data_IF_625182880423
#
_entry.id   IF_625182880423
#
_cell.length_a   1.000
_cell.length_b   1.000
_cell.length_c   1.000
_cell.angle_alpha   90.00
_cell.angle_beta   90.00
_cell.angle_gamma   90.00
#
_symmetry.space_group_name_H-M   'P 1'
#
loop_
_entity.id
_entity.type
_entity.pdbx_description
1 polymer ?
#
# COMPACT_ATOMS: atom_id res chain seq x y z
N UNK A 1 -42.14 -3.65 24.04
CA UNK A 1 -41.41 -5.16 23.75
C UNK A 1 -39.85 -5.56 24.89
N UNK A 2 -40.22 -7.01 24.66
CA UNK A 2 -39.49 -8.02 25.93
C UNK A 2 -38.20 -7.64 25.06
N UNK A 3 -36.67 -8.15 25.62
CA UNK A 3 -35.73 -8.17 24.75
C UNK A 3 -35.38 -9.46 24.34
N UNK A 4 -36.24 -10.37 24.20
CA UNK A 4 -36.28 -11.80 23.52
C UNK A 4 -37.31 -10.70 22.20
N UNK A 5 -37.57 -9.89 22.19
CA UNK A 5 -38.60 -9.60 20.88
C UNK A 5 -37.54 -8.56 19.96
N UNK A 6 -36.88 -8.21 20.58
CA UNK A 6 -35.92 -7.47 20.39
C UNK A 6 -34.82 -8.29 19.26
N UNK A 7 -34.71 -9.31 19.98
CA UNK A 7 -33.62 -10.14 19.22
C UNK A 7 -34.48 -11.06 18.18
N UNK A 8 -35.35 -11.11 18.07
CA UNK A 8 -35.75 -11.57 17.08
C UNK A 8 -36.29 -10.54 16.04
N UNK A 9 -36.45 -9.76 16.43
CA UNK A 9 -36.27 -7.99 15.07
C UNK A 9 -35.46 -7.90 14.49
N UNK A 10 -34.15 -8.28 15.77
CA UNK A 10 -32.43 -8.31 14.87
C UNK A 10 -32.07 -9.68 14.27
N UNK A 11 -32.34 -10.64 14.41
CA UNK A 11 -32.57 -11.46 13.34
C UNK A 11 -33.55 -11.78 12.51
N UNK A 12 -34.47 -11.32 12.41
CA UNK A 12 -34.98 -10.53 11.08
C UNK A 12 -34.58 -9.84 9.86
N UNK A 13 -34.07 -8.94 10.98
CA UNK A 13 -33.38 -7.83 9.80
C UNK A 13 -31.93 -8.50 9.50
N UNK A 14 -31.70 -9.14 9.86
CA UNK A 14 -29.95 -9.93 9.69
C UNK A 14 -30.10 -10.97 8.35
N UNK A 15 -31.29 -11.44 8.39
CA UNK A 15 -31.69 -12.29 7.12
C UNK A 15 -31.89 -11.45 6.30
N UNK A 16 -32.42 -10.18 6.45
CA UNK A 16 -32.53 -9.45 4.64
C UNK A 16 -31.38 -8.81 4.61
N UNK A 17 -30.21 -8.67 5.60
CA UNK A 17 -29.11 -8.38 5.27
C UNK A 17 -28.07 -9.38 4.36
N UNK A 18 -28.31 -10.69 4.90
CA UNK A 18 -27.58 -11.90 3.90
C UNK A 18 -28.54 -11.65 2.86
N UNK A 19 -29.51 -11.49 2.28
CA UNK A 19 -30.21 -11.94 1.17
C UNK A 19 -29.48 -10.78 0.04
N UNK A 20 -29.73 -9.58 0.49
CA UNK A 20 -29.12 -8.21 -0.14
C UNK A 20 -27.69 -8.42 -0.32
N UNK A 21 -26.92 -9.02 0.15
CA UNK A 21 -25.67 -9.08 0.09
C UNK A 21 -25.24 -10.26 -0.51
N UNK A 22 -25.92 -11.38 -0.78
CA UNK A 22 -25.68 -12.56 -1.68
C UNK A 22 -26.32 -11.94 -3.21
N UNK A 23 -27.49 -10.99 -3.31
CA UNK A 23 -27.94 -10.18 -4.48
C UNK A 23 -26.97 -9.62 -5.00
N UNK A 24 -25.81 -8.51 -3.88
CA UNK A 24 -24.80 -7.62 -4.47
C UNK A 24 -23.81 -8.30 -4.62
N UNK A 25 -23.46 -9.45 -4.58
CA UNK A 25 -22.50 -10.30 -4.86
C UNK A 25 -22.72 -10.95 -6.02
N UNK A 26 -23.71 -11.33 -6.44
CA UNK A 26 -23.96 -11.93 -8.02
C UNK A 26 -24.14 -10.91 -8.89
N UNK A 27 -24.44 -9.68 -8.62
CA UNK A 27 -24.40 -8.47 -9.30
C UNK A 27 -22.51 -8.01 -9.40
N UNK A 28 -21.92 -8.59 -8.11
CA UNK A 28 -20.51 -8.22 -8.55
C UNK A 28 -20.01 -9.07 -9.17
N UNK A 29 -19.90 -10.38 -9.44
CA UNK A 29 -19.46 -11.28 -10.28
C UNK A 29 -20.01 -11.28 -11.81
N UNK A 30 -21.00 -10.63 -12.00
CA UNK A 30 -21.10 -10.00 -13.32
C UNK A 30 -20.97 -9.13 -14.03
N UNK A 31 -20.38 -7.86 -12.80
CA UNK A 31 -19.42 -6.75 -13.21
C UNK A 31 -18.36 -7.32 -13.78
N UNK A 32 -17.72 -8.41 -12.94
CA UNK A 32 -16.10 -8.90 -13.21
C UNK A 32 -15.86 -9.50 -14.56
N UNK A 33 -17.53 -10.24 -15.08
CA UNK A 33 -17.21 -11.14 -16.08
C UNK A 33 -17.24 -9.87 -17.40
N UNK A 34 -17.94 -8.89 -16.97
CA UNK A 34 -18.13 -7.56 -18.13
C UNK A 34 -16.65 -7.29 -18.02
N UNK A 35 -16.14 -6.65 -16.82
CA UNK A 35 -14.86 -5.94 -17.14
C UNK A 35 -13.56 -6.55 -17.38
N UNK A 36 -13.81 -8.18 -17.49
CA UNK A 36 -13.07 -9.19 -18.04
C UNK A 36 -13.18 -9.11 -19.59
N UNK A 37 -14.21 -9.76 -19.69
CA UNK A 37 -14.67 -9.03 -21.73
C UNK A 37 -14.36 -7.84 -22.34
N UNK A 38 -14.30 -6.86 -21.78
CA UNK A 38 -13.86 -5.47 -21.76
C UNK A 38 -12.25 -5.12 -21.71
N UNK A 39 -11.66 -5.86 -21.00
CA UNK A 39 -10.22 -5.96 -20.59
C UNK A 39 -10.18 -4.02 -19.61
N UNK A 40 -11.04 -4.51 -18.94
CA UNK A 40 -11.16 -3.40 -17.49
C UNK A 40 -10.36 -3.82 -16.78
N UNK A 41 -10.01 -3.27 -15.72
CA UNK A 41 -9.63 -3.41 -14.05
C UNK A 41 -10.40 -3.60 -13.23
N UNK A 42 -10.37 -4.81 -12.17
CA UNK A 42 -11.28 -5.21 -11.39
C UNK A 42 -11.30 -4.33 -10.16
N UNK A 43 -9.71 -3.75 -9.89
CA UNK A 43 -9.77 -2.87 -9.16
C UNK A 43 -10.03 -1.33 -9.52
N UNK A 44 -10.82 -0.85 -8.57
CA UNK A 44 -11.38 1.06 -9.36
C UNK A 44 -11.25 1.59 -7.53
N UNK A 45 -9.87 2.03 -7.59
CA UNK A 45 -10.06 3.05 -5.94
C UNK A 45 -10.76 3.88 -5.88
N UNK A 46 -11.07 4.44 -7.05
CA UNK A 46 -11.52 6.57 -7.29
C UNK A 46 -13.44 5.72 -6.87
N UNK A 47 -14.01 4.66 -7.81
CA UNK A 47 -15.18 4.34 -7.38
C UNK A 47 -15.67 3.92 -6.17
N UNK A 48 -14.60 3.45 -5.40
CA UNK A 48 -15.00 2.75 -3.93
C UNK A 48 -15.29 3.97 -2.95
N UNK A 49 -14.02 4.90 -2.95
CA UNK A 49 -14.11 6.25 -2.38
C UNK A 49 -15.40 6.69 -2.47
N UNK A 50 -15.70 6.89 -3.90
CA UNK A 50 -17.02 8.06 -4.27
C UNK A 50 -18.10 6.74 -3.66
N UNK A 51 -17.98 5.98 -3.44
CA UNK A 51 -19.32 4.84 -3.34
C UNK A 51 -19.33 4.98 -1.67
N UNK A 52 -17.97 5.14 -0.84
CA UNK A 52 -18.24 5.29 1.01
C UNK A 52 -18.38 6.78 1.08
N UNK A 53 -18.36 7.45 -0.05
CA UNK A 53 -18.99 9.26 0.66
C UNK A 53 -20.37 8.92 0.25
N UNK A 54 -21.06 7.99 -0.74
CA UNK A 54 -21.96 8.42 -0.89
C UNK A 54 -23.20 7.54 0.22
N UNK A 55 -22.80 6.26 0.66
CA UNK A 55 -23.43 5.70 1.47
C UNK A 55 -23.17 6.59 3.09
N UNK A 56 -22.12 7.25 3.16
CA UNK A 56 -22.01 8.09 4.50
C UNK A 56 -22.73 9.54 4.34
N UNK A 57 -23.05 9.71 3.48
CA UNK A 57 -24.43 11.15 3.08
C UNK A 57 -25.99 10.48 3.25
N UNK A 58 -25.77 9.44 2.69
CA UNK A 58 -27.05 8.39 2.51
C UNK A 58 -27.49 7.92 4.12
N UNK A 59 -27.00 7.65 4.98
CA UNK A 59 -27.35 7.13 6.51
C UNK A 59 -26.95 8.15 7.39
N UNK A 60 -26.85 9.23 7.25
CA UNK A 60 -26.53 10.16 8.88
C UNK A 60 -26.45 9.61 10.04
N UNK A 61 -27.15 8.65 10.15
CA UNK A 61 -27.78 8.15 11.41
C UNK A 61 -26.63 7.61 12.37
N UNK A 62 -26.06 6.84 11.06
CA UNK A 62 -24.67 5.90 11.60
C UNK A 62 -23.60 6.56 11.56
N UNK A 63 -22.75 6.41 12.64
CA UNK A 63 -21.44 6.71 12.45
C UNK A 63 -20.59 6.38 11.10
N UNK A 64 -20.38 7.41 10.87
CA UNK A 64 -19.17 7.23 9.83
C UNK A 64 -18.42 6.46 9.61
N UNK A 65 -17.46 6.40 10.68
CA UNK A 65 -16.54 5.86 10.76
C UNK A 65 -17.04 4.18 10.91
N UNK A 66 -17.68 3.75 12.00
CA UNK A 66 -18.56 2.26 11.43
C UNK A 66 -18.88 1.66 10.11
N UNK A 67 -19.78 3.12 9.71
CA UNK A 67 -20.30 2.79 8.15
C UNK A 67 -19.13 2.47 7.05
N UNK A 68 -18.30 3.07 6.95
CA UNK A 68 -17.28 2.73 6.42
C UNK A 68 -16.32 1.76 6.27
N UNK A 69 -16.43 0.90 7.98
CA UNK A 69 -15.72 -0.05 8.18
C UNK A 69 -16.36 -1.33 7.45
N UNK A 70 -17.80 -1.23 7.30
CA UNK A 70 -18.58 -2.39 6.82
C UNK A 70 -18.78 -2.32 5.72
N UNK A 71 -18.60 -1.63 5.36
CA UNK A 71 -18.39 -1.28 3.53
C UNK A 71 -17.53 -1.43 2.51
N UNK A 72 -16.50 -1.04 3.76
CA UNK A 72 -14.89 -2.14 2.85
C UNK A 72 -15.07 -2.86 2.85
N UNK A 73 -15.24 -4.10 4.16
CA UNK A 73 -15.19 -5.66 3.87
C UNK A 73 -16.43 -5.77 3.16
N UNK A 74 -17.69 -5.33 2.59
CA UNK A 74 -18.91 -5.74 1.44
C UNK A 74 -17.67 -5.21 0.45
N UNK A 75 -16.95 -4.57 0.35
CA UNK A 75 -16.23 -4.02 -1.15
C UNK A 75 -15.49 -4.96 -1.42
N UNK A 76 -14.71 -5.48 -0.15
CA UNK A 76 -13.58 -6.32 -0.58
C UNK A 76 -14.58 -7.81 -0.92
N UNK A 77 -15.28 -8.32 -0.51
CA UNK A 77 -16.15 -9.34 -0.46
C UNK A 77 -16.32 -9.11 -2.16
N UNK A 78 -16.88 -8.08 -2.88
CA UNK A 78 -17.25 -7.57 -3.97
C UNK A 78 -16.21 -7.86 -4.99
N UNK A 79 -15.31 -7.07 -4.40
CA UNK A 79 -13.68 -7.74 -5.26
C UNK A 79 -13.24 -9.06 -5.30
N UNK A 80 -13.48 -10.06 -4.12
CA UNK A 80 -13.03 -11.16 -4.27
C UNK A 80 -13.36 -12.01 -5.08
N UNK A 81 -14.69 -11.58 -5.65
CA UNK A 81 -15.59 -12.35 -6.34
C UNK A 81 -15.78 -12.09 -7.84
N UNK A 82 -14.87 -11.12 -7.80
CA UNK A 82 -14.65 -10.76 -9.78
C UNK A 82 -13.39 -11.53 -9.87
N UNK A 83 -12.10 -11.26 -8.36
CA UNK A 83 -10.83 -11.76 -8.69
C UNK A 83 -10.56 -13.35 -9.19
N UNK A 84 -10.23 -13.26 -10.51
CA UNK A 84 -9.68 -15.27 -10.47
C UNK A 84 -8.12 -15.54 -9.89
N UNK A 85 -7.43 -14.32 -9.36
CA UNK A 85 -6.68 -14.66 -8.62
C UNK A 85 -5.71 -13.86 -7.65
N UNK A 86 -4.94 -13.77 -6.84
CA UNK A 86 -5.02 -13.61 -5.93
C UNK A 86 -4.08 -12.11 -6.02
N UNK A 87 -3.48 -11.50 -4.63
CA UNK A 87 -2.84 -9.87 -4.74
C UNK A 87 -1.57 -10.63 -4.46
N UNK A 88 -0.38 -10.41 -5.01
CA UNK A 88 0.66 -10.65 -4.60
C UNK A 88 1.40 -9.11 -3.69
N UNK A 89 2.64 -9.78 -2.83
CA UNK A 89 3.00 -8.59 -1.86
C UNK A 89 4.35 -8.95 -1.18
N UNK A 90 4.79 -8.29 -1.13
CA UNK A 90 6.25 -8.01 0.04
C UNK A 90 6.00 -9.02 1.08
N UNK A 91 6.59 -10.53 0.93
CA UNK A 91 5.78 -11.05 2.83
C UNK A 91 7.09 -10.83 4.03
N UNK A 92 6.72 -11.50 4.76
CA UNK A 92 6.32 -12.65 5.08
C UNK A 92 5.01 -11.94 5.97
N UNK A 93 3.77 -12.65 6.53
CA UNK A 93 2.51 -12.40 6.84
C UNK A 93 3.03 -11.05 8.21
N UNK A 94 2.20 -10.46 8.45
CA UNK A 94 2.35 -9.77 9.41
C UNK A 94 2.90 -8.65 9.05
N UNK A 95 3.81 -8.32 7.75
CA UNK A 95 4.88 -7.50 7.72
C UNK A 95 3.32 -5.84 7.45
N UNK A 96 4.45 -4.67 6.88
CA UNK A 96 3.46 -3.56 6.42
C UNK A 96 3.31 -3.75 5.03
N UNK A 97 3.47 -4.40 4.32
CA UNK A 97 3.63 -4.41 3.22
C UNK A 97 2.32 -5.25 3.00
N UNK A 98 1.81 -6.64 3.58
CA UNK A 98 0.56 -7.27 3.84
C UNK A 98 -0.52 -6.23 4.23
N UNK A 99 -0.37 -5.16 5.55
CA UNK A 99 -0.90 -4.28 5.55
C UNK A 99 -1.46 -3.37 4.85
N UNK A 100 -0.85 -2.90 3.94
CA UNK A 100 -0.58 -1.90 2.60
C UNK A 100 -2.13 -2.97 2.05
N UNK A 101 -1.79 -4.38 1.47
CA UNK A 101 -2.45 -5.16 0.95
C UNK A 101 -3.96 -4.91 1.09
N UNK A 102 -4.20 -5.38 2.44
CA UNK A 102 -5.21 -5.46 3.24
C UNK A 102 -6.16 -4.13 3.54
N UNK A 103 -5.14 -3.19 3.45
CA UNK A 103 -5.96 -1.67 3.87
C UNK A 103 -6.58 -1.60 1.64
N UNK A 104 -5.66 -1.84 0.81
CA UNK A 104 -6.10 -1.54 -0.48
C UNK A 104 -7.31 -2.61 -0.94
N UNK A 105 -7.46 -4.16 -0.66
CA UNK A 105 -8.22 -4.89 -1.12
C UNK A 105 -8.85 -5.32 -0.65
N UNK A 106 -8.76 -5.09 1.33
CA UNK A 106 -9.44 -5.81 2.43
C UNK A 106 -8.90 -7.11 2.49
N UNK A 107 -9.72 -7.87 3.26
CA UNK A 107 -9.59 -9.09 4.15
C UNK A 107 -9.81 -10.71 3.69
N UNK A 108 -10.85 -10.13 2.09
CA UNK A 108 -12.10 -11.36 1.52
C UNK A 108 -11.10 -11.65 0.14
N UNK A 109 -10.18 -10.73 -0.08
CA UNK A 109 -9.38 -11.05 -1.36
C UNK A 109 -8.35 -11.82 -1.17
N UNK A 110 -7.70 -13.02 -1.99
CA UNK A 110 -6.80 -13.82 -1.96
C UNK A 110 -5.31 -13.43 -1.56
N UNK A 111 -4.34 -13.65 -1.15
CA UNK A 111 -3.26 -12.87 -0.86
C UNK A 111 -1.57 -13.99 -1.11
N UNK A 112 -1.01 -13.64 -1.78
CA UNK A 112 -0.16 -14.50 -1.86
C UNK A 112 1.27 -13.65 -1.13
N UNK A 113 2.38 -14.04 -0.29
CA UNK A 113 3.44 -13.47 -0.14
C UNK A 113 4.44 -14.30 -0.53
N UNK A 114 5.02 -13.17 -1.27
CA UNK A 114 6.47 -13.40 -1.84
C UNK A 114 8.01 -13.50 -1.34
N UNK A 115 8.95 -13.61 -1.37
CA UNK A 115 10.42 -13.36 -1.17
C UNK A 115 10.71 -11.81 -1.02
N UNK A 116 10.54 -12.11 -2.42
CA UNK A 116 11.21 -10.56 -3.21
C UNK A 116 10.30 -9.77 -3.60
N UNK A 117 10.57 -8.20 -3.62
CA UNK A 117 10.02 -7.15 -4.84
C UNK A 117 9.95 -7.76 -6.37
N UNK A 118 11.16 -8.45 -6.55
CA UNK A 118 10.91 -9.15 -8.06
C UNK A 118 10.01 -10.45 -7.51
N UNK A 119 10.26 -11.12 -7.46
CA UNK A 119 9.27 -12.21 -7.02
C UNK A 119 7.94 -11.52 -7.22
N UNK A 120 7.28 -10.51 -6.57
CA UNK A 120 5.95 -9.57 -6.87
C UNK A 120 5.65 -9.24 -8.09
N UNK A 121 6.58 -8.79 -8.57
CA UNK A 121 6.64 -8.27 -10.33
C UNK A 121 6.78 -9.55 -10.92
N UNK A 122 7.30 -10.07 -10.62
CA UNK A 122 7.22 -11.35 -11.80
C UNK A 122 5.78 -12.44 -11.96
N UNK A 123 5.48 -12.23 -10.77
CA UNK A 123 3.85 -13.08 -10.39
C UNK A 123 2.97 -12.21 -11.20
N UNK A 124 2.86 -10.98 -11.30
CA UNK A 124 1.58 -9.75 -11.94
C UNK A 124 2.47 -9.78 -13.29
N UNK A 125 3.91 -9.75 -13.65
CA UNK A 125 3.78 -9.49 -15.22
C UNK A 125 2.95 -11.13 -15.90
N UNK A 126 3.94 -12.71 -15.50
CA UNK A 126 2.92 -13.85 -15.63
C UNK A 126 1.54 -14.13 -15.26
N UNK A 127 1.11 -13.19 -15.13
CA UNK A 127 -0.69 -13.35 -14.16
C UNK A 127 -0.86 -14.44 -13.15
N UNK A 128 0.19 -14.89 -12.23
CA UNK A 128 -0.06 -15.86 -11.19
C UNK A 128 -0.70 -14.77 -10.10
N UNK A 129 -0.86 -13.62 -10.13
CA UNK A 129 -1.18 -12.46 -9.13
C UNK A 129 -1.77 -11.72 -10.00
N UNK A 130 -3.44 -11.00 -9.66
CA UNK A 130 -3.75 -10.11 -10.38
C UNK A 130 -3.15 -8.68 -10.20
N UNK A 131 -2.53 -8.22 -9.49
CA UNK A 131 -2.20 -7.19 -8.54
C UNK A 131 -0.84 -7.56 -7.71
N UNK A 132 0.31 -6.43 -7.74
CA UNK A 132 0.90 -6.93 -6.71
C UNK A 132 1.18 -5.38 -5.73
N UNK A 133 1.31 -5.40 -4.45
CA UNK A 133 1.76 -4.91 -3.82
C UNK A 133 3.08 -4.55 -3.25
N UNK A 134 4.07 -3.38 -3.78
CA UNK A 134 5.48 -3.11 -3.16
C UNK A 134 5.50 -1.83 -2.14
N UNK A 135 6.61 -2.09 -1.33
CA UNK A 135 7.35 -0.52 -0.64
C UNK A 135 7.69 0.52 -1.71
N UNK A 136 7.23 1.68 -1.57
CA UNK A 136 8.69 2.26 -3.08
C UNK A 136 9.36 3.59 -1.92
N UNK A 137 8.62 3.72 -0.69
CA UNK A 137 9.08 5.09 -0.02
C UNK A 137 8.87 5.16 1.50
N UNK A 138 9.64 4.95 1.91
CA UNK A 138 9.88 5.48 3.93
C UNK A 138 10.13 6.89 3.91
N UNK A 139 9.58 7.72 4.89
CA UNK A 139 9.47 8.95 5.32
C UNK A 139 10.64 9.25 6.27
N UNK A 140 11.57 8.00 6.80
CA UNK A 140 12.16 7.93 7.41
C UNK A 140 14.20 7.38 6.44
N UNK A 141 13.48 6.42 6.05
CA UNK A 141 14.67 5.59 5.51
C UNK A 141 15.25 5.91 3.73
N UNK A 142 13.64 6.96 3.33
CA UNK A 142 14.13 6.96 2.28
C UNK A 142 13.46 6.37 1.08
N UNK A 143 13.72 6.05 -0.05
CA UNK A 143 13.36 5.52 -1.28
C UNK A 143 13.61 4.04 -1.14
N UNK A 144 13.11 3.14 -1.49
CA UNK A 144 12.88 1.70 -1.92
C UNK A 144 13.40 1.13 -3.32
N UNK A 145 15.04 1.50 -3.21
CA UNK A 145 15.71 1.85 -4.46
C UNK A 145 15.19 0.70 -5.52
N UNK A 146 15.27 -0.90 -5.27
CA UNK A 146 14.63 -1.88 -5.94
C UNK A 146 13.41 -1.98 -6.75
N UNK A 147 12.21 -1.58 -5.77
CA UNK A 147 11.27 -1.04 -6.64
C UNK A 147 11.25 -0.23 -7.55
N UNK A 148 11.91 0.98 -7.06
CA UNK A 148 11.96 1.93 -8.49
C UNK A 148 12.24 1.38 -9.38
N UNK A 149 13.74 0.50 -9.40
CA UNK A 149 14.77 0.33 -10.36
C UNK A 149 13.54 -0.93 -11.40
N UNK A 150 13.04 -1.79 -10.89
CA UNK A 150 12.06 -2.52 -11.55
C UNK A 150 10.55 -2.04 -11.94
N UNK A 151 9.91 -0.88 -11.85
CA UNK A 151 9.50 -0.41 -12.43
C UNK A 151 10.13 0.85 -13.43
N UNK A 152 10.86 1.21 -13.36
CA UNK A 152 11.88 1.58 -14.85
C UNK A 152 11.95 0.43 -15.99
N UNK A 153 11.49 -0.94 -15.36
CA UNK A 153 12.40 -1.90 -16.54
C UNK A 153 10.95 -2.65 -16.90
N UNK A 154 9.97 -2.91 -15.95
CA UNK A 154 8.96 -3.63 -16.25
C UNK A 154 7.34 -2.56 -16.90
N UNK A 155 7.06 -3.49 -17.70
CA UNK A 155 5.74 -2.58 -18.23
C UNK A 155 4.78 -2.91 -17.33
N UNK A 156 4.58 -2.96 -16.47
CA UNK A 156 3.42 -2.91 -15.39
C UNK A 156 2.90 -1.47 -14.86
N UNK A 157 1.77 -1.17 -14.41
CA UNK A 157 1.40 0.51 -14.46
C UNK A 157 1.11 0.41 -12.84
N UNK A 158 1.45 1.54 -12.24
CA UNK A 158 1.02 2.05 -10.77
C UNK A 158 -0.65 2.27 -10.98
N UNK A 159 -1.35 1.20 -10.14
CA UNK A 159 -2.93 1.86 -10.19
C UNK A 159 -3.26 2.44 -9.04
N UNK A 160 -2.47 2.14 -7.90
CA UNK A 160 -3.09 2.83 -6.33
C UNK A 160 -1.97 3.33 -5.78
N UNK A 161 -1.89 4.05 -4.86
CA UNK A 161 -0.98 4.56 -3.77
C UNK A 161 -1.52 4.10 -2.51
N UNK A 162 -0.49 3.26 -1.27
CA UNK A 162 -1.03 3.34 0.11
C UNK A 162 -0.05 3.86 0.70
N UNK A 163 -0.72 5.01 1.54
CA UNK A 163 0.36 5.66 2.75
C UNK A 163 0.00 4.63 3.99
N UNK A 164 0.79 3.89 4.85
CA UNK A 164 0.78 3.33 5.79
C UNK A 164 1.17 4.34 7.20
N UNK A 165 0.91 4.77 8.02
CA UNK A 165 2.25 5.17 9.56
C UNK A 165 2.74 4.08 9.89
N UNK A 166 4.06 4.31 10.18
CA UNK A 166 4.39 3.01 10.96
C UNK A 166 4.13 3.09 12.22
N UNK A 167 3.79 2.34 12.98
CA UNK A 167 3.60 1.96 14.60
C UNK A 167 4.62 0.74 15.07
N UNK A 168 5.68 1.28 15.98
CA UNK A 168 6.51 0.33 16.18
C UNK A 168 5.68 -0.37 17.93
N UNK A 169 5.61 -1.51 18.00
CA UNK A 169 4.98 -1.87 19.38
C UNK A 169 6.28 -3.28 19.91
N UNK A 170 6.25 -2.78 20.91
CA UNK A 170 6.86 -3.99 21.89
C UNK A 170 6.00 -5.14 21.87
N UNK A 171 6.37 -6.20 21.19
CA UNK A 171 5.23 -7.89 21.63
C UNK A 171 6.44 -8.17 22.38
N UNK A 172 6.02 -9.59 23.22
CA UNK A 172 6.41 -10.44 24.16
C UNK A 172 6.00 -10.44 25.06
N UNK A 173 6.00 -12.05 26.02
CA UNK A 173 5.54 -12.13 27.18
C UNK A 173 5.92 -11.79 28.52
N UNK A 174 5.31 -11.34 29.85
CA UNK A 174 5.52 -11.17 30.98
C UNK A 174 6.11 -9.72 31.17
N UNK A 175 6.53 -9.27 32.44
CA UNK A 175 6.55 -7.86 32.79
C UNK A 175 8.03 -7.26 31.78
N UNK A 176 8.37 -5.91 31.87
CA UNK A 176 9.31 -5.61 30.74
C UNK A 176 10.73 -5.83 31.55
N UNK A 177 11.13 -5.67 33.09
CA UNK A 177 12.01 -6.08 33.66
C UNK A 177 12.50 -7.42 33.25
N UNK A 178 11.68 -8.37 32.95
CA UNK A 178 12.54 -9.81 32.58
C UNK A 178 12.95 -9.72 30.92
N UNK A 179 12.63 -8.70 30.19
CA UNK A 179 13.07 -8.75 29.18
C UNK A 179 14.39 -8.87 28.51
N UNK A 180 15.78 -9.43 28.32
CA UNK A 180 16.87 -9.77 28.23
C UNK A 180 17.39 -9.50 26.80
N UNK A 181 16.63 -9.81 25.36
CA UNK A 181 16.79 -9.29 24.13
C UNK A 181 15.40 -9.05 23.54
N UNK A 182 15.73 -8.14 22.99
CA UNK A 182 14.74 -7.26 21.80
C UNK A 182 15.23 -7.84 20.56
N UNK A 183 14.06 -8.38 19.80
CA UNK A 183 14.66 -8.69 18.29
C UNK A 183 13.67 -7.68 17.25
N UNK A 184 14.62 -7.64 16.26
CA UNK A 184 14.06 -7.04 15.06
C UNK A 184 14.67 -6.91 13.93
N UNK A 185 14.72 -6.57 13.11
CA UNK A 185 14.96 -6.08 11.75
C UNK A 185 15.74 -4.44 12.30
N UNK A 186 17.21 -3.98 11.94
CA UNK A 186 18.21 -3.26 12.43
C UNK A 186 17.56 -1.90 12.37
N UNK A 187 16.78 -1.71 11.31
CA UNK A 187 15.80 -0.43 11.04
C UNK A 187 15.40 -0.27 12.42
N UNK A 188 14.23 -1.12 12.66
CA UNK A 188 12.88 -0.73 13.46
C UNK A 188 13.71 -0.62 14.87
N UNK A 189 14.97 -1.73 15.53
CA UNK A 189 15.39 -1.41 16.52
C UNK A 189 15.94 0.00 16.74
N UNK A 190 16.73 0.84 15.25
CA UNK A 190 17.26 1.95 15.36
C UNK A 190 15.77 2.97 15.66
N UNK A 191 15.05 2.61 15.03
CA UNK A 191 13.90 4.06 14.99
C UNK A 191 13.21 3.57 16.88
N UNK A 192 13.73 2.45 17.51
CA UNK A 192 13.09 2.87 18.87
C UNK A 192 14.16 3.10 19.86
N UNK A 193 15.01 3.08 19.63
CA UNK A 193 16.44 3.10 20.38
C UNK A 193 16.21 3.78 21.75
N UNK A 194 15.59 4.97 21.72
CA UNK A 194 15.56 5.60 22.73
C UNK A 194 14.43 5.63 23.76
N UNK A 195 13.46 5.19 22.94
CA UNK A 195 12.15 4.00 23.77
C UNK A 195 12.80 3.28 24.55
N UNK A 196 13.40 1.90 24.03
CA UNK A 196 14.11 0.43 24.34
C UNK A 196 15.32 0.39 25.89
N UNK A 197 16.13 2.12 25.34
CA UNK A 197 17.69 2.16 26.30
C UNK A 197 16.73 3.18 27.40
N UNK A 198 15.59 3.60 27.63
CA UNK A 198 14.79 3.57 28.80
C UNK A 198 14.05 2.72 29.50
N UNK A 199 13.22 2.12 28.83
CA UNK A 199 12.24 0.92 29.59
C UNK A 199 12.95 -0.59 29.66
N UNK A 200 13.75 -0.91 28.76
CA UNK A 200 14.79 -2.20 28.51
C UNK A 200 15.98 -2.04 28.70
N UNK A 201 16.41 -1.33 29.54
CA UNK A 201 17.85 -1.01 29.27
C UNK A 201 19.17 -1.80 29.44
N UNK A 202 18.77 -3.21 30.01
CA UNK A 202 19.78 -4.06 29.78
C UNK A 202 19.48 -5.76 28.85
N UNK A 203 18.85 -5.26 28.04
CA UNK A 203 18.66 -5.78 27.27
C UNK A 203 19.50 -6.15 25.77
N UNK A 204 19.78 -7.02 25.54
CA UNK A 204 20.58 -7.34 23.84
C UNK A 204 19.69 -6.96 22.25
N UNK A 205 20.13 -6.15 21.88
CA UNK A 205 19.54 -5.71 20.82
C UNK A 205 19.75 -7.17 19.62
N UNK A 206 19.29 -7.79 19.36
CA UNK A 206 19.36 -8.63 18.11
C UNK A 206 18.69 -8.53 16.69
N UNK A 207 19.39 -8.51 15.79
CA UNK A 207 19.18 -8.27 14.23
C UNK A 207 18.71 -9.70 14.00
N UNK A 208 17.48 -9.32 13.26
CA UNK A 208 16.49 -10.71 12.46
C UNK A 208 16.33 -10.12 10.83
N UNK A 209 16.01 -10.90 10.08
CA UNK A 209 15.56 -10.25 8.66
C UNK A 209 14.47 -9.66 8.60
N UNK A 210 13.63 -9.65 9.49
CA UNK A 210 12.40 -8.87 9.31
C UNK A 210 11.83 -8.51 11.01
N UNK A 211 10.57 -7.77 10.87
CA UNK A 211 10.35 -7.14 12.03
C UNK A 211 9.36 -8.58 12.21
N UNK A 212 8.55 -8.86 11.65
CA UNK A 212 7.42 -10.29 11.78
C UNK A 212 8.44 -11.69 12.26
N UNK A 213 9.19 -11.82 11.71
CA UNK A 213 10.80 -13.14 11.65
C UNK A 213 10.37 -13.02 13.44
N UNK A 214 11.00 -11.26 13.66
CA UNK A 214 11.34 -11.41 14.91
C UNK A 214 10.05 -11.62 15.58
N UNK A 215 9.02 -10.93 15.79
CA UNK A 215 7.91 -11.72 16.28
C UNK A 215 7.63 -13.53 16.35
N UNK A 216 8.00 -13.97 15.27
CA UNK A 216 7.98 -15.55 15.16
C UNK A 216 8.70 -16.42 15.90
N UNK A 217 10.07 -15.81 16.25
CA UNK A 217 11.04 -16.13 16.84
C UNK A 217 10.48 -16.30 18.64
N UNK A 218 10.42 -14.59 19.11
CA UNK A 218 9.50 -14.78 19.93
C UNK A 218 8.16 -15.71 20.41
N UNK A 219 7.74 -15.71 19.81
CA UNK A 219 6.43 -17.08 19.78
C UNK A 219 7.00 -18.13 20.05
N UNK A 220 8.13 -18.65 19.62
CA UNK A 220 8.38 -20.08 19.17
C UNK A 220 9.08 -19.93 20.90
N UNK A 221 10.01 -19.09 21.52
CA UNK A 221 11.35 -18.45 22.60
C UNK A 221 10.42 -17.67 23.59
N UNK A 222 9.72 -17.46 24.44
CA UNK A 222 8.93 -16.35 24.30
C UNK A 222 9.89 -15.95 25.80
N UNK A 223 10.84 -16.74 26.67
CA UNK A 223 11.32 -16.44 27.61
C UNK A 223 12.61 -15.32 27.70
N UNK A 224 12.14 -14.12 28.27
CA UNK A 224 12.92 -13.26 28.06
C UNK A 224 13.06 -12.84 27.14
N UNK A 225 12.42 -12.65 25.78
CA UNK A 225 12.54 -12.59 24.74
C UNK A 225 11.54 -11.43 24.49
N UNK A 226 11.54 -10.24 23.50
CA UNK A 226 10.55 -9.52 23.19
C UNK A 226 11.05 -9.02 22.15
N UNK A 227 10.13 -8.18 20.57
CA UNK A 227 10.35 -8.29 19.64
C UNK A 227 9.65 -6.97 19.53
N UNK A 228 10.37 -5.99 18.18
CA UNK A 228 9.54 -4.57 18.00
C UNK A 228 9.27 -5.33 16.87
N UNK A 229 7.93 -4.95 16.57
CA UNK A 229 6.95 -5.19 15.43
C UNK A 229 5.64 -4.43 15.42
N UNK A 230 4.67 -4.68 14.07
CA UNK A 230 3.51 -3.84 14.27
C UNK A 230 2.46 -4.62 15.17
N UNK A 231 1.21 -3.72 15.25
CA UNK A 231 0.61 -4.67 15.82
C UNK A 231 0.33 -6.22 15.71
N UNK A 232 -0.02 -6.17 13.78
CA UNK A 232 -0.85 -6.62 13.10
C UNK A 232 0.24 -7.89 13.11
N UNK A 233 1.40 -7.81 13.22
CA UNK A 233 2.43 -9.34 13.58
C UNK A 233 2.63 -9.71 14.65
N UNK A 234 2.11 -8.76 15.90
CA UNK A 234 1.35 -9.81 16.79
C UNK A 234 0.79 -10.10 16.68
N UNK A 235 -0.51 -9.42 16.54
CA UNK A 235 -2.04 -10.23 16.14
C UNK A 235 -1.68 -11.52 15.84
N UNK A 236 -1.35 -11.60 14.89
CA UNK A 236 -1.29 -12.94 13.20
C UNK A 236 -0.32 -13.97 13.88
N UNK A 237 0.30 -13.83 15.42
CA UNK A 237 1.04 -14.76 15.55
C UNK A 237 0.66 -15.09 17.40
N UNK A 238 -0.56 -14.20 17.79
CA UNK A 238 -0.63 -14.68 19.26
C UNK A 238 0.06 -14.13 20.45
N UNK A 239 1.00 -13.40 20.01
CA UNK A 239 2.00 -12.77 20.42
C UNK A 239 1.41 -11.06 21.74
N UNK A 240 1.47 -11.55 22.93
CA UNK A 240 1.06 -10.05 23.27
C UNK A 240 1.57 -8.91 23.33
N UNK A 241 0.82 -7.96 23.13
CA UNK A 241 1.83 -6.32 22.63
C UNK A 241 2.00 -5.64 24.21
N UNK A 242 3.16 -5.75 24.42
CA UNK A 242 3.45 -4.95 25.92
C UNK A 242 3.49 -3.44 26.09
N UNK A 243 3.72 -3.00 24.91
CA UNK A 243 3.94 -1.67 24.93
C UNK A 243 3.39 -0.99 23.11
N UNK A 244 3.08 0.16 22.76
CA UNK A 244 2.45 0.55 21.85
C UNK A 244 3.04 1.88 21.78
N UNK A 245 3.17 2.22 20.23
CA UNK A 245 4.15 3.71 19.83
C UNK A 245 5.05 4.09 20.29
N UNK A 246 6.06 2.80 20.58
CA UNK A 246 7.27 2.93 20.69
C UNK A 246 8.41 3.43 20.23
N UNK A 247 8.17 3.77 18.75
CA UNK A 247 8.96 4.62 17.71
C UNK A 247 9.75 6.06 18.45
N UNK A 248 10.68 6.19 17.97
CA UNK A 248 10.65 7.60 18.66
C UNK A 248 10.36 9.00 17.41
N UNK A 249 10.14 8.49 16.86
CA UNK A 249 9.79 10.01 15.58
C UNK A 249 8.32 8.84 15.33
N UNK A 250 7.30 9.93 15.48
CA UNK A 250 5.90 9.83 15.17
C UNK A 250 5.16 9.99 13.88
N UNK A 251 6.62 10.79 13.00
CA UNK A 251 6.11 10.66 11.68
C UNK A 251 6.46 9.92 10.68
N UNK A 252 6.35 8.75 10.91
CA UNK A 252 6.84 7.87 10.21
C UNK A 252 5.89 6.97 9.72
N UNK A 253 5.92 7.10 7.98
CA UNK A 253 4.89 6.71 7.05
C UNK A 253 5.72 5.73 5.88
N UNK A 254 5.38 4.81 5.72
CA UNK A 254 5.87 3.87 4.52
C UNK A 254 4.86 4.81 3.11
N UNK A 255 5.02 4.76 1.86
CA UNK A 255 4.21 4.77 1.30
C UNK A 255 4.39 3.29 0.16
N UNK A 256 3.23 2.75 -0.57
CA UNK A 256 3.10 1.53 -1.09
C UNK A 256 2.55 1.84 -2.21
N UNK A 257 3.12 1.12 -3.35
CA UNK A 257 2.23 0.87 -4.70
C UNK A 257 1.72 -0.20 -5.16
N UNK A 258 0.70 -0.08 -5.53
CA UNK A 258 -0.41 -1.11 -6.28
C UNK A 258 0.37 -1.17 -7.94
N UNK A 259 0.42 -2.47 -8.13
CA UNK A 259 0.70 -2.54 -9.30
C UNK A 259 0.21 -3.27 -10.21
N UNK A 260 0.09 -3.29 -11.39
CA UNK A 260 -0.82 -4.18 -12.46
C UNK A 260 -0.43 -4.27 -14.12
N UNK A 261 -0.87 -4.73 -14.64
CA UNK A 261 -0.70 -5.42 -16.34
C UNK A 261 -1.71 -3.80 -17.08
N UNK A 262 -2.79 -3.75 -16.41
CA UNK A 262 -3.23 -2.67 -17.35
C UNK A 262 -3.48 -1.30 -16.22
N UNK A 263 -3.72 -0.12 -16.71
CA UNK A 263 -3.46 1.17 -16.06
C UNK A 263 -5.07 1.70 -15.69
N UNK A 264 -4.90 2.40 -14.63
CA UNK A 264 -6.59 2.91 -14.82
C UNK A 264 -7.03 3.86 -16.08
N UNK A 265 -8.29 3.50 -15.90
CA UNK A 265 -9.02 4.74 -16.87
C UNK A 265 -8.86 6.29 -16.29
N UNK A 266 -9.02 7.46 -16.94
CA UNK A 266 -9.14 8.41 -16.41
C UNK A 266 -10.70 8.30 -15.49
N UNK A 267 -10.48 8.57 -14.41
CA UNK A 267 -11.85 9.01 -13.54
C UNK A 267 -12.26 10.12 -12.41
N UNK A 268 -10.77 10.50 -11.86
CA UNK A 268 -11.27 11.43 -10.45
C UNK A 268 -10.62 12.58 -11.03
N UNK A 269 -11.34 13.74 -10.09
CA UNK A 269 -10.25 15.21 -10.29
C UNK A 269 -8.67 15.24 -9.43
N UNK A 270 -8.75 14.13 -8.49
CA UNK A 270 -7.25 13.76 -7.83
C UNK A 270 -6.42 12.95 -7.89
N UNK A 271 -5.74 13.12 -9.39
CA UNK A 271 -5.20 12.01 -9.95
C UNK A 271 -3.66 12.35 -9.76
N UNK A 272 -2.80 11.54 -9.49
CA UNK A 272 -1.39 11.48 -9.63
C UNK A 272 -0.72 10.82 -10.68
N UNK A 273 -0.06 11.55 -11.75
CA UNK A 273 0.86 10.65 -12.60
C UNK A 273 2.38 10.25 -12.12
N UNK A 274 2.69 9.23 -12.22
CA UNK A 274 4.27 8.88 -12.42
C UNK A 274 4.70 9.05 -13.77
N UNK A 275 6.11 9.25 -13.93
CA UNK A 275 6.91 9.07 -14.78
C UNK A 275 8.42 9.06 -14.54
N UNK A 276 9.18 7.90 -15.47
CA UNK A 276 10.27 8.36 -15.28
C UNK A 276 10.80 8.53 -16.42
N UNK A 277 12.05 9.33 -16.27
CA UNK A 277 12.55 10.06 -17.65
C UNK A 277 14.09 9.55 -17.43
N UNK A 278 14.91 10.12 -18.40
CA UNK A 278 16.16 9.69 -18.63
C UNK A 278 16.64 10.91 -19.87
N UNK A 279 17.60 12.03 -19.32
CA UNK A 279 17.45 12.72 -19.70
C UNK A 279 19.09 13.13 -20.42
N UNK A 280 18.95 14.01 -21.34
CA UNK A 280 20.08 13.85 -22.34
C UNK A 280 21.45 14.90 -21.82
N UNK A 281 22.64 14.00 -22.13
CA UNK A 281 23.55 14.40 -21.15
C UNK A 281 24.04 15.78 -21.69
N UNK A 282 23.33 16.89 -21.65
CA UNK A 282 23.69 18.54 -22.29
C UNK A 282 23.55 19.43 -20.90
N UNK A 283 24.10 20.53 -20.67
CA UNK A 283 23.71 21.32 -19.64
C UNK A 283 22.47 21.69 -19.84
N UNK A 284 21.75 22.01 -18.72
CA UNK A 284 20.27 22.64 -19.19
C UNK A 284 19.04 21.73 -18.89
N UNK A 285 19.68 19.84 -19.09
CA UNK A 285 18.73 19.28 -19.51
C UNK A 285 17.73 18.79 -18.37
N UNK A 286 18.06 18.88 -17.15
CA UNK A 286 16.73 18.76 -16.27
C UNK A 286 16.25 20.15 -16.11
N UNK A 287 16.76 21.38 -15.88
CA UNK A 287 15.90 22.81 -16.10
C UNK A 287 15.12 22.33 -17.18
N UNK A 288 15.40 22.55 -18.62
CA UNK A 288 14.36 22.43 -19.93
C UNK A 288 13.01 21.05 -19.39
N UNK A 289 13.40 19.77 -18.83
CA UNK A 289 12.46 19.25 -18.75
C UNK A 289 11.54 19.64 -17.70
N UNK A 290 12.45 20.27 -16.54
CA UNK A 290 11.29 21.13 -15.07
C UNK A 290 10.40 22.29 -15.98
N UNK A 291 11.26 22.59 -16.61
CA UNK A 291 10.41 24.07 -17.61
C UNK A 291 8.94 23.60 -18.57
N UNK A 292 8.95 21.70 -18.92
CA UNK A 292 7.50 21.25 -19.58
C UNK A 292 6.28 21.02 -18.47
N UNK A 293 6.68 20.86 -16.96
CA UNK A 293 5.57 21.37 -16.07
C UNK A 293 5.42 22.65 -15.59
N UNK A 294 6.33 23.58 -15.18
CA UNK A 294 5.97 25.14 -14.85
C UNK A 294 5.13 25.95 -15.49
N UNK A 295 5.80 25.70 -17.34
CA UNK A 295 4.89 26.76 -17.97
C UNK A 295 3.46 26.24 -18.84
N UNK A 296 3.31 24.83 -17.60
CA UNK A 296 1.55 24.51 -17.57
C UNK A 296 1.07 24.94 -16.28
N UNK A 297 1.77 24.67 -15.60
CA UNK A 297 1.23 25.46 -14.16
C UNK A 297 1.19 24.27 -13.84
N UNK A 298 1.67 22.85 -13.95
CA UNK A 298 1.68 21.91 -13.35
C UNK A 298 3.16 21.71 -12.33
N UNK A 299 2.26 21.47 -10.91
CA UNK A 299 3.15 21.47 -9.82
C UNK A 299 3.63 19.97 -9.69
N UNK A 300 4.80 19.85 -9.16
CA UNK A 300 5.57 18.56 -9.25
C UNK A 300 5.58 18.12 -7.63
N UNK A 301 4.45 16.78 -6.86
CA UNK A 301 4.62 16.02 -6.02
C UNK A 301 5.85 16.13 -5.47
N UNK A 302 6.48 15.35 -6.35
CA UNK A 302 8.04 14.60 -5.95
C UNK A 302 8.54 14.30 -7.05
N UNK A 303 9.98 14.53 -6.39
CA UNK A 303 11.45 14.13 -7.37
C UNK A 303 12.08 13.26 -6.99
N UNK A 304 12.93 12.33 -7.86
CA UNK A 304 13.86 11.44 -7.26
C UNK A 304 14.51 11.20 -8.39
N UNK A 305 16.03 11.10 -7.83
CA UNK A 305 17.13 10.87 -8.87
C UNK A 305 18.09 9.67 -8.51
N UNK A 306 18.13 8.63 -9.53
CA UNK A 306 19.04 7.81 -9.16
C UNK A 306 19.60 7.71 -10.61
N UNK A 307 21.28 6.45 -10.25
CA UNK A 307 21.82 6.29 -11.16
C UNK A 307 20.85 5.04 -12.13
N UNK A 308 21.71 5.11 -13.40
CA UNK A 308 21.11 4.05 -14.44
C UNK A 308 22.01 3.09 -14.00
N UNK A 309 21.32 2.06 -14.27
CA UNK A 309 22.24 0.65 -14.18
C UNK A 309 22.80 0.19 -15.59
N UNK A 310 22.38 0.87 -16.48
CA UNK A 310 22.31 0.56 -18.23
C UNK A 310 23.16 1.28 -18.54
N UNK A 311 23.61 2.63 -17.77
CA UNK A 311 25.20 3.08 -18.24
C UNK A 311 25.63 3.72 -17.73
N UNK A 312 27.10 4.14 -17.14
CA UNK A 312 27.85 4.67 -15.95
C UNK A 312 27.15 6.39 -16.50
N UNK A 313 27.17 7.05 -15.13
CA UNK A 313 26.76 8.46 -15.06
C UNK A 313 25.40 8.78 -15.64
N UNK A 314 24.51 7.77 -16.26
CA UNK A 314 23.17 8.39 -16.57
C UNK A 314 22.18 7.78 -15.59
N UNK A 315 21.13 9.39 -14.95
CA UNK A 315 20.51 8.99 -14.07
C UNK A 315 19.29 8.95 -14.54
N UNK A 316 18.48 8.29 -13.76
CA UNK A 316 16.53 8.29 -14.07
C UNK A 316 16.07 8.90 -13.23
N UNK A 317 15.40 9.36 -13.68
CA UNK A 317 14.61 11.11 -13.03
C UNK A 317 12.81 10.60 -12.56
N UNK A 318 12.45 9.86 -11.55
CA UNK A 318 11.31 9.80 -11.14
C UNK A 318 10.61 11.09 -11.01
N UNK A 319 9.46 11.96 -11.41
CA UNK A 319 8.69 12.36 -11.29
C UNK A 319 6.75 11.77 -11.02
N UNK A 320 6.23 12.62 -9.91
CA UNK A 320 5.14 12.64 -9.28
C UNK A 320 4.37 13.77 -9.36
N UNK A 321 3.24 14.18 -10.61
CA UNK A 321 2.97 15.52 -10.62
C UNK A 321 1.12 15.34 -10.56
N UNK A 322 0.00 15.68 -10.27
CA UNK A 322 -1.17 15.97 -10.54
C UNK A 322 -1.60 15.65 -11.61
N UNK A 323 -2.59 15.39 -11.72
CA UNK A 323 -3.23 14.69 -13.12
C UNK A 323 -3.27 13.31 -13.71
N UNK A 324 -4.20 13.38 -14.64
CA UNK A 324 -4.05 12.10 -15.15
C UNK A 324 -3.69 11.81 -16.62
N UNK A 325 -3.06 10.87 -16.72
CA UNK A 325 -1.62 10.93 -18.03
C UNK A 325 -2.56 11.63 -19.55
N UNK A 326 -3.70 11.00 -19.84
CA UNK A 326 -4.76 11.07 -20.88
C UNK A 326 -5.39 12.51 -21.01
N UNK A 327 -5.35 13.24 -19.88
CA UNK A 327 -6.05 15.00 -19.62
C UNK A 327 -5.02 15.86 -20.30
N UNK A 328 -5.45 16.62 -21.01
CA UNK A 328 -4.77 17.89 -22.25
C UNK A 328 -3.63 18.50 -21.54
N UNK A 329 -3.82 18.80 -20.56
CA UNK A 329 -2.46 19.72 -19.70
C UNK A 329 -1.09 18.89 -19.71
N UNK A 330 -1.83 17.44 -19.32
CA UNK A 330 -0.67 16.52 -19.21
C UNK A 330 0.00 16.16 -20.31
N UNK A 331 -0.95 15.69 -21.50
CA UNK A 331 -0.46 15.36 -22.41
C UNK A 331 0.39 16.49 -23.52
N UNK A 332 0.11 17.75 -23.24
CA UNK A 332 0.86 18.55 -23.90
C UNK A 332 2.27 19.00 -23.21
N UNK A 333 2.18 18.71 -21.42
CA UNK A 333 3.83 18.59 -21.21
C UNK A 333 4.32 17.29 -21.30
N UNK A 334 3.73 16.48 -21.42
CA UNK A 334 4.70 15.32 -21.64
C UNK A 334 5.00 14.98 -23.49
N UNK A 335 4.41 15.92 -24.16
CA UNK A 335 4.90 16.16 -25.62
C UNK A 335 6.25 16.98 -25.62
N UNK A 336 6.29 17.79 -24.73
CA UNK A 336 7.23 18.91 -24.83
C UNK A 336 8.37 17.89 -24.19
N UNK A 337 8.56 17.08 -23.09
CA UNK A 337 9.04 16.09 -22.70
C UNK A 337 10.15 14.95 -23.49
N UNK A 338 9.20 14.74 -24.45
CA UNK A 338 9.69 13.99 -25.45
C UNK A 338 10.83 14.53 -26.62
N UNK A 339 10.05 15.40 -26.46
CA UNK A 339 11.53 16.63 -27.54
C UNK A 339 12.65 17.03 -26.51
N UNK A 340 12.25 16.82 -25.41
CA UNK A 340 14.05 17.25 -24.48
C UNK A 340 14.26 16.22 -23.69
N UNK A 341 14.17 14.88 -23.71
CA UNK A 341 14.02 13.98 -23.04
C UNK A 341 14.64 12.91 -23.62
N UNK A 342 15.96 11.66 -23.27
CA UNK A 342 15.77 10.62 -24.03
C UNK A 342 14.92 9.57 -24.11
N UNK A 343 14.18 9.64 -22.77
CA UNK A 343 13.54 8.55 -23.08
C UNK A 343 12.68 9.17 -21.59
N UNK A 344 10.84 8.98 -21.87
CA UNK A 344 9.74 9.59 -21.14
C UNK A 344 9.09 8.24 -20.87
N UNK A 345 8.96 7.69 -19.82
CA UNK A 345 8.14 6.36 -19.70
C UNK A 345 7.15 6.78 -18.84
N UNK A 346 5.83 6.45 -19.02
CA UNK A 346 4.85 6.26 -18.37
C UNK A 346 4.53 5.21 -17.19
N UNK A 347 4.68 5.15 -16.02
CA UNK A 347 4.47 4.80 -14.99
C UNK A 347 2.76 4.42 -14.30
N UNK A 348 2.27 5.03 -14.82
CA UNK A 348 0.78 5.20 -14.34
C UNK A 348 0.23 6.33 -13.94
N UNK A 349 -1.24 6.46 -13.85
CA UNK A 349 -2.07 7.53 -13.08
C UNK A 349 -2.83 7.31 -12.47
N UNK A 350 -3.08 7.26 -10.63
CA UNK A 350 -3.66 6.97 -10.03
C UNK A 350 -4.54 7.82 -8.85
N UNK A 351 -5.55 7.53 -7.93
CA UNK A 351 -6.03 8.50 -6.99
C UNK A 351 -4.70 8.40 -6.25
N UNK A 352 -4.84 10.12 -5.94
CA UNK A 352 -3.83 10.48 -4.33
C UNK A 352 -4.48 9.94 -2.96
N UNK A 353 -3.53 9.04 -2.57
CA UNK A 353 -3.73 8.22 -1.57
C UNK A 353 -5.06 9.26 -0.80
N UNK A 354 -5.87 8.96 0.10
CA UNK A 354 -6.12 10.01 1.13
C UNK A 354 -5.29 9.31 2.60
N UNK A 355 -4.93 10.18 2.92
CA UNK A 355 -3.75 9.94 4.10
C UNK A 355 -4.39 9.40 5.06
#
# INVERSE_FOLDING_TARGET
MSLEEHRREVDRIDREILKLLAERLRVARAIGEAKLKAGAPVYAPQREEQLLRSIAEAAPAIPASGLRAVYREIISLSIGAQMARPVAYLGPEGSFTQQAQLRAFGTSVPSLPLRSIGDVFAAVESGEASYGVVPVENSTEGVVSHSLDLLAESELKVVAQVTLSVEQCLVGQGPLDQVRKVLSKDIALAQCRGWLSRHVPGAALVETGSTAAAVEQVAREPQGQAAVASAAAAESRGVPILARGIQDRRDNATRFFVIARAANAVGAADEVTSVVLTLKHEPGALQGALAAFSDRGINLIRIESRPSHRRAWEYLFFIDFPGHWETPAVQAAVQELKGRCEVVKWLGSYPQSAG
#
